data_IF_820348803312
#
_entry.id   IF_820348803312
#
_cell.length_a   1.000
_cell.length_b   1.000
_cell.length_c   1.000
_cell.angle_alpha   90.00
_cell.angle_beta   90.00
_cell.angle_gamma   90.00
#
_symmetry.space_group_name_H-M   'P 1'
#
loop_
_entity.id
_entity.type
_entity.pdbx_description
1 polymer ?
#
# COMPACT_ATOMS: atom_id res chain seq x y z
N UNK A 1 3.43 9.58 19.22
CA UNK A 1 1.95 9.98 18.98
C UNK A 1 2.08 10.58 17.77
N UNK A 2 0.61 10.79 17.02
CA UNK A 2 0.39 11.30 16.25
C UNK A 2 -0.78 12.50 16.51
N UNK A 3 -0.33 13.70 15.83
CA UNK A 3 -1.16 15.05 16.11
C UNK A 3 -2.67 14.58 16.08
N UNK A 4 -3.60 15.55 17.09
CA UNK A 4 -4.86 15.42 17.36
C UNK A 4 -5.50 15.61 16.36
N UNK A 5 -5.40 16.19 14.75
CA UNK A 5 -5.86 16.39 13.90
C UNK A 5 -6.07 15.12 12.94
N UNK A 6 -4.90 14.37 13.12
CA UNK A 6 -5.02 13.16 12.37
C UNK A 6 -5.83 11.98 13.03
N UNK A 7 -6.20 11.97 14.21
CA UNK A 7 -7.13 10.97 14.72
C UNK A 7 -8.43 11.18 15.31
N UNK A 8 -8.94 12.89 15.52
CA UNK A 8 -9.61 13.49 16.17
C UNK A 8 -10.02 14.28 14.44
N UNK A 9 -10.67 13.71 13.38
CA UNK A 9 -11.26 14.63 12.05
C UNK A 9 -12.41 15.41 12.11
N UNK A 10 -12.32 16.90 11.45
CA UNK A 10 -12.89 17.58 11.72
C UNK A 10 -13.84 17.30 10.12
N UNK A 11 -14.68 18.02 10.28
CA UNK A 11 -15.65 17.81 9.55
C UNK A 11 -15.08 18.04 7.88
N UNK A 12 -14.26 19.12 7.06
CA UNK A 12 -13.85 19.00 6.11
C UNK A 12 -12.60 18.03 6.01
N UNK A 13 -12.33 17.25 7.13
CA UNK A 13 -10.78 16.41 6.86
C UNK A 13 -11.65 15.13 6.53
N UNK A 14 -13.21 14.99 7.39
CA UNK A 14 -13.71 13.55 7.37
C UNK A 14 -14.51 13.60 5.86
N UNK A 15 -14.90 14.13 5.34
CA UNK A 15 -15.83 14.55 4.00
C UNK A 15 -14.00 14.51 2.89
N UNK A 16 -13.26 14.58 3.20
CA UNK A 16 -11.85 14.43 2.17
C UNK A 16 -11.17 12.67 2.23
N UNK A 17 -11.44 12.27 3.81
CA UNK A 17 -11.47 10.62 3.54
C UNK A 17 -12.45 10.12 3.16
N UNK A 18 -13.85 10.31 3.55
CA UNK A 18 -15.04 9.78 2.85
C UNK A 18 -14.79 9.59 1.17
N UNK A 19 -14.11 11.02 0.89
CA UNK A 19 -14.37 10.88 -0.97
C UNK A 19 -13.43 9.77 -1.43
N UNK A 20 -11.86 9.90 -0.53
CA UNK A 20 -11.31 8.62 -1.13
C UNK A 20 -11.18 7.50 -0.69
N UNK A 21 -11.86 7.37 0.55
CA UNK A 21 -12.38 6.06 0.67
C UNK A 21 -12.73 5.60 -0.51
N UNK A 22 -13.76 6.20 -1.10
CA UNK A 22 -15.16 6.02 -2.03
C UNK A 22 -14.46 5.40 -2.96
N UNK A 23 -13.14 6.41 -3.69
CA UNK A 23 -12.83 6.10 -4.16
C UNK A 23 -11.61 5.16 -4.43
N UNK A 24 -11.21 4.63 -3.59
CA UNK A 24 -10.20 3.29 -3.24
C UNK A 24 -11.50 2.21 -3.34
N UNK A 25 -12.29 2.34 -2.96
CA UNK A 25 -13.14 1.06 -2.79
C UNK A 25 -13.66 0.85 -4.07
N UNK A 26 -14.08 1.79 -4.89
CA UNK A 26 -14.09 1.57 -6.76
C UNK A 26 -13.35 1.04 -7.41
N UNK A 27 -11.95 1.54 -6.84
CA UNK A 27 -10.78 1.35 -7.46
C UNK A 27 -10.43 -0.47 -7.18
N UNK A 28 -10.90 -0.76 -6.21
CA UNK A 28 -9.94 -2.40 -5.83
C UNK A 28 -11.74 -3.26 -6.15
N UNK A 29 -12.84 -2.87 -6.93
CA UNK A 29 -13.64 -3.37 -7.27
C UNK A 29 -12.99 -3.74 -8.96
N UNK A 30 -12.42 -3.19 -9.62
CA UNK A 30 -11.70 -3.18 -11.19
C UNK A 30 -11.00 -4.46 -11.37
N UNK A 31 -11.77 -5.33 -11.85
CA UNK A 31 -11.02 -6.17 -12.38
C UNK A 31 -10.57 -6.20 -14.00
N UNK A 32 -9.20 -6.57 -13.61
CA UNK A 32 -8.52 -6.40 -15.30
C UNK A 32 -8.61 -7.83 -15.47
N UNK A 33 -9.04 -7.97 -17.10
CA UNK A 33 -9.17 -9.24 -17.56
C UNK A 33 -7.99 -10.02 -17.93
N UNK A 34 -6.21 -9.69 -17.66
CA UNK A 34 -5.31 -10.05 -18.65
C UNK A 34 -4.62 -10.15 -16.90
N UNK A 35 -4.06 -11.22 -16.87
CA UNK A 35 -2.82 -11.37 -16.02
C UNK A 35 -1.44 -10.99 -16.55
N UNK A 36 -1.15 -9.70 -15.59
CA UNK A 36 0.31 -9.00 -16.21
C UNK A 36 1.64 -9.66 -15.28
N UNK A 37 1.42 -10.74 -14.12
CA UNK A 37 1.95 -10.94 -12.99
C UNK A 37 2.86 -11.84 -13.84
N UNK A 38 4.20 -12.27 -13.15
CA UNK A 38 4.88 -13.78 -13.77
C UNK A 38 5.81 -13.79 -12.29
N UNK A 39 5.89 -15.55 -12.35
CA UNK A 39 6.69 -16.22 -11.30
C UNK A 39 6.00 -15.33 -9.58
N UNK A 40 6.88 -16.23 -8.85
CA UNK A 40 6.66 -15.36 -7.38
C UNK A 40 6.85 -13.62 -7.23
N UNK A 41 5.77 -12.92 -6.40
CA UNK A 41 5.80 -12.11 -6.28
C UNK A 41 7.62 -11.27 -5.05
N UNK A 42 7.87 -10.43 -5.07
CA UNK A 42 8.94 -10.16 -4.13
C UNK A 42 8.28 -9.33 -2.92
N UNK A 43 9.13 -9.18 -2.29
CA UNK A 43 9.41 -8.30 -0.70
C UNK A 43 9.87 -6.95 -1.57
N UNK A 44 8.79 -5.55 -1.19
CA UNK A 44 9.46 -4.31 -1.84
C UNK A 44 10.40 -3.77 -1.02
N UNK A 45 10.76 -3.96 0.15
CA UNK A 45 12.09 -3.70 0.75
C UNK A 45 12.98 -4.63 1.44
N UNK A 46 14.19 -4.74 2.03
CA UNK A 46 14.35 -5.53 2.68
C UNK A 46 13.80 -5.28 4.37
N UNK A 47 13.39 -4.62 4.54
CA UNK A 47 12.80 -3.76 5.84
C UNK A 47 12.50 -4.40 7.01
N UNK A 48 12.88 -4.75 8.25
CA UNK A 48 12.15 -4.98 9.44
C UNK A 48 10.61 -5.43 9.20
N UNK A 49 10.03 -5.87 9.40
CA UNK A 49 8.39 -6.28 10.24
C UNK A 49 8.32 -5.42 11.31
N UNK A 50 7.78 -4.46 11.10
CA UNK A 50 7.17 -3.79 12.41
C UNK A 50 5.59 -3.55 12.60
N UNK A 51 5.18 -3.93 11.77
CA UNK A 51 3.40 -4.12 11.78
C UNK A 51 2.57 -5.12 10.98
N UNK A 52 2.38 -6.56 11.71
CA UNK A 52 1.72 -7.52 11.01
C UNK A 52 0.31 -6.91 10.66
N UNK A 53 0.01 -8.00 9.82
CA UNK A 53 -1.24 -8.03 9.23
C UNK A 53 -2.26 -8.36 10.35
N UNK A 54 -3.61 -7.75 10.28
CA UNK A 54 -5.05 -8.21 10.84
C UNK A 54 -4.29 -7.71 12.28
N UNK A 55 -3.52 -6.87 12.87
CA UNK A 55 -3.24 -6.98 14.06
C UNK A 55 -4.16 -5.70 14.59
N UNK A 56 -4.77 -5.86 15.76
CA UNK A 56 -5.37 -4.80 16.53
C UNK A 56 -4.64 -3.50 16.18
N UNK A 57 -5.34 -2.53 16.12
CA UNK A 57 -4.28 -1.00 15.91
C UNK A 57 -5.00 0.12 17.11
N UNK A 58 -4.40 0.18 17.67
CA UNK A 58 -4.27 1.60 18.85
C UNK A 58 -3.44 3.03 18.31
N UNK A 59 -4.11 3.78 18.24
CA UNK A 59 -3.74 5.20 17.77
C UNK A 59 -4.44 5.87 18.63
N UNK A 60 -3.25 6.55 19.64
CA UNK A 60 -3.47 7.70 20.71
C UNK A 60 -4.40 7.08 22.30
N UNK A 61 -4.53 5.38 22.03
CA UNK A 61 -5.18 5.20 23.21
C UNK A 61 -6.21 4.94 22.59
N UNK A 62 -6.69 5.26 21.04
CA UNK A 62 -8.26 4.67 20.77
C UNK A 62 -8.18 3.62 19.79
N UNK A 63 -8.72 2.29 19.78
CA UNK A 63 -9.06 1.65 19.30
C UNK A 63 -9.21 1.79 18.07
N UNK A 64 -8.53 1.42 16.43
CA UNK A 64 -9.03 1.61 15.22
C UNK A 64 -9.04 0.30 14.38
N UNK A 65 -9.56 0.22 13.11
CA UNK A 65 -9.36 -0.77 12.58
C UNK A 65 -8.48 -1.69 11.94
N UNK A 66 -7.99 -2.91 12.22
CA UNK A 66 -7.44 -3.86 11.74
C UNK A 66 -5.91 -3.33 10.33
N UNK A 67 -5.20 -4.11 11.07
CA UNK A 67 -3.97 -3.52 9.86
C UNK A 67 -4.19 -4.39 8.63
N UNK A 68 -4.69 -3.42 7.93
CA UNK A 68 -4.96 -3.43 6.07
C UNK A 68 -3.50 -4.37 5.63
N UNK A 69 -2.29 -4.23 5.56
CA UNK A 69 -1.41 -4.90 4.85
C UNK A 69 0.35 -5.08 6.29
N UNK A 70 0.81 -4.76 5.87
CA UNK A 70 2.13 -5.04 6.71
C UNK A 70 3.01 -3.70 6.81
N UNK A 71 3.57 -3.63 7.97
CA UNK A 71 4.20 -2.31 7.49
C UNK A 71 6.01 -2.86 7.89
N UNK A 72 6.57 -2.04 6.79
CA UNK A 72 8.38 -2.86 6.51
C UNK A 72 9.11 -1.83 7.41
N UNK A 73 9.42 -1.38 8.51
CA UNK A 73 10.60 -0.72 8.94
C UNK A 73 11.93 -0.49 8.13
N UNK A 74 12.16 0.95 7.53
CA UNK A 74 13.16 1.26 6.95
C UNK A 74 13.87 2.58 6.77
N UNK A 75 14.65 2.90 6.21
CA UNK A 75 15.12 4.29 6.13
C UNK A 75 14.60 5.38 5.04
N UNK A 76 14.25 6.48 5.78
CA UNK A 76 13.72 6.96 4.75
C UNK A 76 14.90 7.50 3.36
N UNK A 77 13.94 7.30 2.14
CA UNK A 77 14.62 7.30 0.82
C UNK A 77 14.78 6.05 0.28
N UNK A 78 14.87 4.94 1.18
CA UNK A 78 15.26 3.78 0.87
C UNK A 78 13.98 3.33 -0.37
N UNK A 79 14.60 2.95 -1.46
CA UNK A 79 14.22 2.32 -2.53
C UNK A 79 12.96 1.37 -2.43
N UNK A 80 12.05 1.64 -3.00
CA UNK A 80 10.69 1.04 -3.14
C UNK A 80 10.32 0.05 -4.52
N UNK A 81 10.46 -1.69 -4.52
CA UNK A 81 10.67 -1.89 -5.84
C UNK A 81 9.45 -2.49 -5.93
N UNK A 82 8.68 -2.81 -7.12
CA UNK A 82 7.44 -3.44 -7.87
C UNK A 82 7.68 -4.76 -7.53
N UNK A 83 6.65 -5.57 -6.83
CA UNK A 83 6.71 -6.79 -5.94
C UNK A 83 6.12 -7.63 -6.93
N UNK A 84 5.35 -7.60 -8.31
CA UNK A 84 5.69 -7.87 -9.65
C UNK A 84 5.04 -7.08 -10.41
N UNK A 85 5.03 -7.45 -12.05
CA UNK A 85 4.63 -6.66 -13.19
C UNK A 85 3.10 -6.30 -12.82
N UNK A 86 3.21 -4.91 -13.33
CA UNK A 86 1.83 -4.41 -13.13
C UNK A 86 1.23 -2.80 -13.83
N UNK A 87 0.52 -2.22 -13.96
CA UNK A 87 0.39 -1.45 -14.46
C UNK A 87 -0.64 -0.32 -13.55
N UNK A 88 0.55 1.05 -13.47
CA UNK A 88 0.32 2.06 -12.18
C UNK A 88 -1.20 2.68 -12.53
N UNK A 89 -1.98 1.97 -11.07
CA UNK A 89 -3.43 2.31 -11.03
C UNK A 89 -4.08 3.72 -10.27
N UNK A 90 -3.04 3.74 -9.32
CA UNK A 90 -2.80 4.95 -8.30
C UNK A 90 -1.33 5.66 -8.36
N UNK A 91 -1.32 7.01 -8.58
CA UNK A 91 -0.35 7.79 -7.63
C UNK A 91 -1.06 8.72 -7.15
N UNK A 92 -0.82 9.05 -5.18
CA UNK A 92 -2.02 9.98 -5.35
C UNK A 92 -1.30 10.63 -3.64
N UNK A 93 -1.42 11.47 -3.33
CA UNK A 93 -1.16 11.88 -1.84
C UNK A 93 -2.47 12.17 -0.69
N UNK A 94 -2.55 11.06 -0.62
CA UNK A 94 -4.17 10.73 0.37
C UNK A 94 -3.99 10.62 1.83
N UNK A 95 -5.00 11.29 2.79
CA UNK A 95 -4.99 11.61 4.32
C UNK A 95 -4.30 10.53 4.81
N UNK A 96 -4.99 9.09 4.31
CA UNK A 96 -4.76 8.26 5.26
C UNK A 96 -3.00 7.49 5.32
N UNK A 97 -3.21 7.13 4.24
CA UNK A 97 -1.99 6.74 3.22
C UNK A 97 -0.58 7.52 2.90
N UNK A 98 -0.89 8.76 2.65
CA UNK A 98 -0.03 9.82 2.20
C UNK A 98 0.28 9.61 0.72
N UNK A 99 1.87 9.84 0.28
CA UNK A 99 1.99 9.38 -1.48
C UNK A 99 1.99 7.81 -1.62
N UNK A 100 1.35 7.66 -2.43
CA UNK A 100 0.86 6.41 -2.81
C UNK A 100 0.93 5.94 -4.07
N UNK A 101 1.40 4.95 -4.12
CA UNK A 101 1.58 3.79 -5.12
C UNK A 101 0.61 2.49 -5.05
N UNK A 102 -0.60 2.40 -6.00
CA UNK A 102 -0.64 1.14 -6.23
C UNK A 102 -0.73 0.29 -7.79
N UNK A 103 -0.32 -0.58 -7.84
CA UNK A 103 -0.14 -1.37 -8.91
C UNK A 103 -1.50 -2.67 -8.73
N UNK A 104 -1.77 -2.89 -10.53
CA UNK A 104 -3.11 -3.21 -10.72
C UNK A 104 -2.04 -4.72 -11.71
N UNK A 105 -2.17 -5.89 -10.85
CA UNK A 105 -1.06 -7.27 -11.41
C UNK A 105 -2.55 -7.11 -12.44
N UNK A 106 -3.42 -7.12 -12.58
CA UNK A 106 -4.33 -7.95 -13.12
C UNK A 106 -5.37 -8.90 -12.54
N UNK A 107 -6.95 -9.65 -12.68
CA UNK A 107 -7.71 -10.76 -12.32
C UNK A 107 -7.57 -10.01 -10.63
N UNK A 108 -7.90 -8.79 -10.61
CA UNK A 108 -8.12 -8.17 -9.31
C UNK A 108 -7.18 -8.23 -8.77
N UNK A 109 -6.11 -8.36 -8.36
CA UNK A 109 -4.84 -8.50 -7.52
C UNK A 109 -4.10 -7.43 -8.04
N UNK A 110 -3.87 -7.08 -6.88
CA UNK A 110 -3.16 -5.01 -6.48
C UNK A 110 -2.60 -5.35 -5.57
N UNK A 111 -1.33 -4.91 -5.57
CA UNK A 111 -0.38 -4.23 -4.58
C UNK A 111 -0.51 -2.97 -4.14
N UNK A 112 -0.24 -2.73 -3.00
CA UNK A 112 0.06 -1.00 -2.29
C UNK A 112 1.04 -0.52 -1.66
N UNK A 113 1.60 0.54 -2.17
CA UNK A 113 2.58 0.98 -1.06
C UNK A 113 2.59 2.38 -1.11
N UNK A 114 2.62 2.78 -0.01
CA UNK A 114 2.24 3.81 1.11
C UNK A 114 3.18 4.37 2.20
N UNK A 115 2.96 5.60 2.45
CA UNK A 115 3.87 6.58 3.57
C UNK A 115 5.14 7.21 2.40
N UNK A 116 5.12 6.85 1.17
CA UNK A 116 6.49 7.38 0.30
C UNK A 116 6.93 8.66 0.90
N UNK A 117 8.13 9.22 0.51
CA UNK A 117 8.46 10.20 0.35
C UNK A 117 8.52 10.75 -1.34
N UNK A 118 8.81 10.01 -1.80
CA UNK A 118 8.55 10.12 -3.41
C UNK A 118 8.05 9.26 -4.33
N UNK A 119 7.07 9.63 -5.63
CA UNK A 119 6.20 8.89 -6.23
C UNK A 119 7.38 8.69 -7.30
N UNK A 120 8.05 8.04 -8.06
CA UNK A 120 8.48 7.64 -9.19
C UNK A 120 8.07 7.05 -10.67
N UNK A 121 6.61 7.11 -10.46
CA UNK A 121 5.79 6.65 -11.76
C UNK A 121 4.82 7.31 -11.57
N UNK A 122 3.93 7.10 -12.75
CA UNK A 122 2.61 7.45 -12.86
C UNK A 122 1.26 6.36 -13.27
N UNK A 123 0.20 7.31 -13.35
CA UNK A 123 -0.76 6.52 -13.54
C UNK A 123 -0.81 6.14 -14.77
N UNK A 124 -1.09 4.96 -15.23
CA UNK A 124 -1.14 3.92 -16.57
C UNK A 124 0.44 3.74 -16.65
N UNK A 125 1.00 3.79 -16.06
CA UNK A 125 2.66 3.29 -16.60
C UNK A 125 2.46 1.80 -16.63
N UNK A 126 3.32 0.77 -17.27
CA UNK A 126 3.19 -0.57 -16.98
C UNK A 126 4.94 -0.62 -16.19
N UNK A 127 4.95 -1.57 -15.55
CA UNK A 127 5.97 -1.72 -14.70
C UNK A 127 6.16 -3.17 -14.62
N UNK A 128 7.74 -3.81 -14.55
CA UNK A 128 8.19 -4.77 -14.47
C UNK A 128 8.29 -5.06 -13.02
N UNK A 129 8.63 -6.56 -12.61
CA UNK A 129 9.04 -6.73 -11.61
C UNK A 129 10.13 -6.16 -11.13
N UNK A 130 10.47 -6.00 -9.61
CA UNK A 130 11.63 -5.51 -9.20
C UNK A 130 11.84 -4.27 -10.05
N UNK A 131 11.19 -3.16 -10.57
CA UNK A 131 11.65 -1.40 -11.09
C UNK A 131 10.88 -0.99 -10.03
N UNK A 132 11.61 0.70 -9.57
CA UNK A 132 11.17 1.33 -8.61
C UNK A 132 9.96 1.65 -8.63
N UNK A 133 9.48 1.71 -7.73
CA UNK A 133 8.34 2.52 -8.06
C UNK A 133 8.61 4.08 -7.19
N UNK A 134 8.94 4.44 -6.08
CA UNK A 134 9.33 5.38 -5.31
C UNK A 134 10.73 5.32 -4.08
N UNK A 135 9.87 5.75 -2.85
CA UNK A 135 11.35 6.20 -1.85
C UNK A 135 10.74 6.15 -0.80
N UNK A 136 10.76 5.12 0.12
CA UNK A 136 10.38 5.08 1.48
C UNK A 136 10.18 6.24 2.39
N UNK A 137 9.27 7.02 2.97
CA UNK A 137 9.03 7.92 3.69
C UNK A 137 8.38 8.26 5.24
N UNK A 138 7.36 8.75 5.43
CA UNK A 138 6.52 9.17 6.59
C UNK A 138 5.68 10.01 6.44
N UNK A 139 4.83 10.10 5.00
CA UNK A 139 4.07 10.61 4.51
C UNK A 139 2.76 10.11 5.28
N UNK A 140 1.44 11.00 5.46
CA UNK A 140 0.25 10.68 5.42
C UNK A 140 0.36 10.20 7.03
N UNK A 141 -0.72 9.65 7.66
CA UNK A 141 -0.98 9.07 8.91
C UNK A 141 0.19 7.24 9.32
N UNK A 142 1.24 8.67 9.83
CA UNK A 142 2.64 7.51 9.97
C UNK A 142 3.36 8.66 11.29
N UNK A 143 4.05 7.40 12.09
CA UNK A 143 4.71 8.27 13.32
C UNK A 143 6.70 8.01 12.90
N UNK A 144 6.99 7.27 12.04
CA UNK A 144 8.49 7.53 11.45
C UNK A 144 8.26 6.91 10.06
N UNK A 145 9.55 6.55 9.23
CA UNK A 145 9.52 6.13 8.03
C UNK A 145 9.35 4.72 8.15
N UNK A 146 8.96 4.18 7.65
CA UNK A 146 8.12 2.93 7.10
C UNK A 146 7.50 2.35 5.94
N UNK A 147 7.52 1.46 5.14
CA UNK A 147 6.92 1.22 4.08
C UNK A 147 5.53 0.28 4.82
N UNK A 148 4.55 1.10 4.58
CA UNK A 148 3.43 0.21 4.31
C UNK A 148 2.92 -0.41 3.29
N UNK A 149 3.02 -1.88 3.27
CA UNK A 149 2.93 -3.15 1.85
C UNK A 149 1.44 -3.55 2.10
N UNK A 150 0.68 -3.75 1.12
CA UNK A 150 -0.82 -3.92 1.26
C UNK A 150 -1.07 -5.16 0.27
N UNK A 151 -1.79 -5.96 0.18
CA UNK A 151 -2.31 -6.78 -0.64
C UNK A 151 -3.74 -6.79 -0.76
N UNK A 152 -4.55 -6.74 -2.14
CA UNK A 152 -6.02 -6.74 -2.47
C UNK A 152 -6.18 -7.86 -3.37
N UNK A 153 -7.19 -9.32 -3.37
CA UNK A 153 -7.31 -9.91 -4.58
C UNK A 153 -8.91 -9.82 -4.23
N UNK A 154 -9.46 -9.55 -5.35
CA UNK A 154 -11.20 -9.12 -5.50
C UNK A 154 -11.79 -8.77 -4.88
N UNK A 155 -10.78 -7.56 -4.42
CA UNK A 155 -11.66 -6.32 -3.46
C UNK A 155 -11.49 -6.67 -1.70
N UNK A 156 -11.00 -7.64 -1.57
CA UNK A 156 -9.99 -8.30 -0.49
C UNK A 156 -9.21 -7.96 0.20
N UNK A 157 -8.49 -7.70 1.41
CA UNK A 157 -7.58 -7.87 2.06
C UNK A 157 -6.72 -8.94 2.16
N UNK A 158 -5.40 -9.21 1.91
CA UNK A 158 -5.10 -10.49 2.18
C UNK A 158 -3.27 -10.02 2.44
N UNK A 159 -3.17 -11.11 3.92
CA UNK A 159 -1.50 -11.01 4.16
C UNK A 159 -0.64 -11.20 3.10
N UNK A 160 0.53 -9.95 3.00
CA UNK A 160 1.26 -10.02 1.77
C UNK A 160 2.12 -11.16 1.87
N UNK A 161 2.52 -11.19 3.45
CA UNK A 161 3.49 -12.70 3.31
C UNK A 161 3.04 -13.86 3.13
N UNK A 162 1.74 -13.95 2.97
CA UNK A 162 1.00 -15.13 2.66
C UNK A 162 0.54 -15.41 0.91
N UNK A 163 0.66 -14.68 0.49
CA UNK A 163 0.88 -14.22 -1.23
C UNK A 163 2.26 -14.28 -1.57
N UNK A 164 3.69 -13.99 -0.82
CA UNK A 164 5.03 -14.53 -0.99
C UNK A 164 4.82 -16.39 -0.79
N UNK A 165 4.41 -16.79 -0.11
CA UNK A 165 4.74 -18.07 0.36
C UNK A 165 3.81 -18.72 -0.30
N UNK A 166 2.50 -18.41 -0.92
CA UNK A 166 1.97 -18.96 -1.83
C UNK A 166 2.30 -19.05 -3.50
N UNK A 167 3.39 -17.98 -3.48
CA UNK A 167 4.20 -17.65 -5.02
C UNK A 167 5.20 -18.21 -5.28
N UNK A 168 6.14 -18.87 -4.09
CA UNK A 168 7.39 -19.11 -4.06
C UNK A 168 7.46 -20.28 -5.34
N UNK A 169 6.98 -20.92 -5.26
CA UNK A 169 7.05 -22.09 -6.14
C UNK A 169 6.63 -21.53 -8.03
N UNK A 170 6.03 -21.00 -8.36
CA UNK A 170 5.79 -20.27 -9.49
C UNK A 170 6.88 -19.82 -10.05
N UNK A 171 7.36 -20.40 -11.35
CA UNK A 171 7.91 -19.60 -12.31
C UNK A 171 7.85 -18.54 -13.27
#
# INVERSE_FOLDING_TARGET
>A
TLPKSMVDLDPKTLERVTRESKRLKELFQRFGNERTWKGAFIRPVEGELSGAFGTRRIINGQPKSSHTGVDLRAEEGTPVWASNSGRVALVDDLFFSGKSVVLDHGWGLYSMYFHLSEARVRVGDHIFKGAELGRVGSTGRSTGPHLHWGIILNGARVDPFSLLRSTASLQ
#
